data_IF_787751323077
#
_entry.id   IF_787751323077
#
_cell.length_a   1.000
_cell.length_b   1.000
_cell.length_c   1.000
_cell.angle_alpha   90.00
_cell.angle_beta   90.00
_cell.angle_gamma   90.00
#
_symmetry.space_group_name_H-M   'P 1'
#
loop_
_entity.id
_entity.type
_entity.pdbx_description
1 polymer ?
#
# COMPACT_ATOMS: atom_id res chain seq x y z
N UNK A 1 4.44 5.04 -13.14
CA UNK A 1 3.66 5.11 -12.02
C UNK A 1 2.71 4.09 -13.24
N UNK A 2 3.07 2.63 -12.65
CA UNK A 2 2.33 1.75 -14.03
C UNK A 2 0.10 1.70 -14.71
N UNK A 3 -0.15 1.80 -13.40
CA UNK A 3 -1.73 2.04 -13.71
C UNK A 3 -2.15 3.62 -14.69
N UNK A 4 -1.64 4.21 -14.17
CA UNK A 4 -1.69 5.69 -14.91
C UNK A 4 -1.11 5.33 -16.53
N UNK A 5 0.05 4.67 -16.47
CA UNK A 5 0.53 4.11 -18.10
C UNK A 5 -0.50 3.64 -19.07
N UNK A 6 -1.31 3.06 -18.50
CA UNK A 6 -2.59 2.90 -19.91
C UNK A 6 -3.84 2.61 -19.35
N UNK A 7 -4.19 3.73 -18.78
CA UNK A 7 -4.91 4.46 -19.03
C UNK A 7 -5.87 5.03 -20.46
N UNK A 8 -7.13 4.51 -20.84
CA UNK A 8 -7.08 4.48 -22.20
C UNK A 8 -8.73 3.85 -23.06
N UNK A 9 -9.40 3.81 -23.48
CA UNK A 9 -10.34 3.46 -24.20
C UNK A 9 -11.16 3.09 -22.96
N UNK A 10 -10.74 1.50 -22.51
CA UNK A 10 -11.33 0.60 -22.05
C UNK A 10 -11.99 1.22 -20.57
N UNK A 11 -11.22 2.29 -19.96
CA UNK A 11 -11.32 3.24 -18.74
C UNK A 11 -12.84 4.01 -18.76
N UNK A 12 -12.56 5.00 -20.08
CA UNK A 12 -13.57 5.34 -20.58
C UNK A 12 -14.92 5.06 -21.28
N UNK A 13 -14.83 3.97 -21.71
CA UNK A 13 -15.81 2.83 -22.00
C UNK A 13 -16.97 2.60 -20.66
N UNK A 14 -15.79 1.91 -19.72
CA UNK A 14 -16.67 1.57 -18.45
C UNK A 14 -17.50 2.83 -18.01
N UNK A 15 -16.77 4.18 -18.07
CA UNK A 15 -17.42 5.10 -17.30
C UNK A 15 -18.75 5.79 -18.28
N UNK A 16 -18.42 5.54 -19.94
CA UNK A 16 -19.61 6.13 -20.50
C UNK A 16 -20.72 5.52 -20.28
N UNK A 17 -20.51 3.44 -20.32
CA UNK A 17 -21.88 2.95 -19.43
C UNK A 17 -22.58 3.66 -18.55
N UNK A 18 -22.39 4.39 -17.70
CA UNK A 18 -22.73 4.68 -16.33
C UNK A 18 -23.79 5.71 -17.17
N UNK A 19 -23.17 6.70 -17.84
CA UNK A 19 -24.57 8.14 -18.11
C UNK A 19 -25.24 6.83 -19.49
N UNK A 20 -25.01 5.88 -20.18
CA UNK A 20 -25.77 6.06 -21.07
C UNK A 20 -26.83 4.69 -20.45
N UNK A 21 -26.74 4.90 -19.01
CA UNK A 21 -27.51 3.70 -17.94
C UNK A 21 -28.21 4.62 -16.63
N UNK A 22 -28.47 6.02 -17.32
CA UNK A 22 -28.97 7.05 -16.36
C UNK A 22 -28.10 7.79 -15.74
N UNK A 23 -26.94 7.27 -15.89
CA UNK A 23 -25.87 8.91 -15.05
C UNK A 23 -25.70 8.79 -13.55
N UNK A 24 -26.37 7.66 -12.91
CA UNK A 24 -26.02 7.52 -11.20
C UNK A 24 -24.91 7.31 -11.24
N UNK A 25 -24.26 8.26 -10.36
CA UNK A 25 -22.73 8.26 -9.48
C UNK A 25 -22.50 7.78 -8.13
N UNK A 26 -23.99 7.65 -7.74
CA UNK A 26 -23.89 7.55 -6.38
C UNK A 26 -24.21 5.49 -6.10
N UNK A 27 -23.20 4.97 -5.12
CA UNK A 27 -23.18 3.72 -5.27
C UNK A 27 -24.01 2.79 -4.86
N UNK A 28 -24.82 2.91 -4.38
CA UNK A 28 -26.83 2.63 -3.69
C UNK A 28 -27.43 3.06 -3.85
N UNK A 29 -28.85 2.30 -3.79
CA UNK A 29 -30.10 2.40 -4.30
C UNK A 29 -30.55 3.24 -6.19
N UNK A 30 -31.41 4.08 -5.99
CA UNK A 30 -31.61 4.61 -7.04
C UNK A 30 -31.75 3.79 -8.58
N UNK A 31 -32.66 2.40 -8.25
CA UNK A 31 -32.67 1.06 -8.80
C UNK A 31 -33.71 1.63 -10.13
N UNK A 32 -34.20 2.12 -10.23
CA UNK A 32 -35.06 2.82 -11.33
C UNK A 32 -34.57 3.90 -12.54
N UNK A 33 -33.53 4.19 -12.09
CA UNK A 33 -32.71 5.56 -13.05
C UNK A 33 -31.53 4.91 -13.39
N UNK A 34 -31.04 3.45 -13.22
CA UNK A 34 -29.33 3.29 -13.16
C UNK A 34 -29.61 2.21 -13.94
N UNK A 35 -30.80 1.16 -14.60
CA UNK A 35 -31.00 0.22 -15.30
C UNK A 35 -29.70 -1.00 -15.03
N UNK A 36 -30.01 -1.82 -13.16
CA UNK A 36 -29.08 -2.06 -12.97
C UNK A 36 -27.58 -2.17 -12.86
N UNK A 37 -26.81 -1.06 -13.27
CA UNK A 37 -25.89 -0.87 -13.79
C UNK A 37 -25.45 -0.40 -12.30
N UNK A 38 -24.54 -1.21 -11.17
CA UNK A 38 -23.86 -0.82 -10.03
C UNK A 38 -21.99 -1.00 -10.38
N UNK A 39 -20.84 0.08 -10.51
CA UNK A 39 -20.13 -0.32 -11.19
C UNK A 39 -19.10 -0.32 -10.12
N UNK A 40 -19.56 -0.15 -8.59
CA UNK A 40 -18.25 0.20 -7.63
C UNK A 40 -18.93 -1.69 -6.97
N UNK A 41 -20.10 -1.81 -7.13
CA UNK A 41 -20.48 -3.55 -6.71
C UNK A 41 -20.08 -4.51 -7.55
N UNK A 42 -19.68 -4.12 -8.70
CA UNK A 42 -19.28 -5.34 -10.21
C UNK A 42 -17.78 -5.00 -9.32
N UNK A 43 -16.91 -3.84 -9.43
CA UNK A 43 -15.59 -3.90 -8.61
C UNK A 43 -15.38 -4.38 -7.56
N UNK A 44 -16.41 -4.63 -6.75
CA UNK A 44 -15.09 -5.49 -5.53
C UNK A 44 -15.68 -6.84 -5.90
N UNK A 45 -17.09 -7.35 -6.45
CA UNK A 45 -16.76 -8.60 -6.65
C UNK A 45 -15.79 -9.59 -7.65
N UNK A 46 -15.43 -8.66 -8.83
CA UNK A 46 -14.18 -8.74 -9.21
C UNK A 46 -12.81 -8.79 -8.38
N UNK A 47 -12.51 -7.63 -7.97
CA UNK A 47 -11.46 -7.42 -6.82
C UNK A 47 -11.31 -9.11 -6.00
N UNK A 48 -12.72 -9.18 -5.15
CA UNK A 48 -12.17 -10.53 -4.07
C UNK A 48 -12.22 -11.74 -4.82
N UNK A 49 -13.29 -12.06 -5.93
CA UNK A 49 -12.33 -13.41 -7.06
C UNK A 49 -10.77 -13.04 -7.28
N UNK A 50 -10.35 -11.91 -7.95
CA UNK A 50 -9.06 -11.76 -8.26
C UNK A 50 -7.72 -11.99 -6.99
N UNK A 51 -8.37 -11.58 -5.76
CA UNK A 51 -8.24 -11.47 -3.97
C UNK A 51 -7.96 -12.66 -4.09
N UNK A 52 -8.63 -14.18 -4.32
CA UNK A 52 -9.13 -15.13 -3.82
C UNK A 52 -9.60 -14.76 -2.16
N UNK A 53 -10.61 -13.72 -1.76
CA UNK A 53 -11.45 -13.73 -0.63
C UNK A 53 -12.69 -13.30 -0.93
N UNK A 54 -13.64 -13.96 -0.14
CA UNK A 54 -14.99 -13.81 -0.44
C UNK A 54 -15.61 -12.44 0.16
N UNK A 55 -14.58 -11.31 0.42
CA UNK A 55 -15.22 -9.91 0.54
C UNK A 55 -14.16 -9.02 0.73
N UNK A 56 -15.12 -7.89 -0.57
CA UNK A 56 -14.41 -6.79 -0.72
C UNK A 56 -15.30 -5.32 -0.77
N UNK A 57 -14.49 -4.04 0.24
CA UNK A 57 -15.51 -3.45 0.28
C UNK A 57 -14.48 -1.71 -0.20
N UNK A 58 -15.07 -1.32 -1.20
CA UNK A 58 -14.38 -0.22 -1.60
C UNK A 58 -15.16 1.16 -1.40
N UNK A 59 -13.75 1.64 -1.10
CA UNK A 59 -13.51 2.94 -0.46
C UNK A 59 -12.90 4.38 -0.94
N UNK A 60 -13.00 5.50 -0.59
CA UNK A 60 -12.53 6.57 -1.27
C UNK A 60 -10.93 6.93 -1.64
N UNK A 61 -10.13 5.90 -0.85
CA UNK A 61 -8.75 6.15 -1.01
C UNK A 61 -7.86 5.00 -0.15
N UNK A 62 -6.47 4.66 -0.11
CA UNK A 62 -5.86 3.84 0.97
C UNK A 62 -5.79 4.09 2.15
N UNK A 63 -5.99 5.36 3.13
CA UNK A 63 -5.81 6.17 3.93
C UNK A 63 -7.21 5.54 4.45
N UNK A 64 -8.18 5.83 3.72
CA UNK A 64 -9.92 5.20 4.15
C UNK A 64 -9.67 3.78 4.40
N UNK A 65 -8.96 2.92 3.25
CA UNK A 65 -9.08 1.51 3.63
C UNK A 65 -8.30 1.01 5.19
N UNK A 66 -7.11 1.81 5.49
CA UNK A 66 -6.45 1.69 6.73
C UNK A 66 -7.71 1.87 7.93
N UNK A 67 -8.74 3.01 8.06
CA UNK A 67 -9.62 3.55 8.88
C UNK A 67 -10.43 2.53 8.89
N UNK A 68 -11.23 2.17 7.60
CA UNK A 68 -12.15 1.24 7.65
C UNK A 68 -11.86 -0.05 8.69
N UNK A 69 -10.49 -0.83 8.58
CA UNK A 69 -9.87 -1.97 8.66
C UNK A 69 -9.47 -1.87 10.07
N UNK A 70 -9.21 -0.58 10.88
CA UNK A 70 -9.04 -0.37 12.49
C UNK A 70 -10.43 -0.07 12.64
N UNK A 71 -11.44 0.47 12.13
CA UNK A 71 -12.89 0.66 12.45
C UNK A 71 -13.23 -1.24 12.90
N UNK A 72 -13.39 -1.47 11.96
CA UNK A 72 -14.04 -3.24 11.73
C UNK A 72 -13.57 -3.93 13.12
N UNK A 73 -12.30 -3.99 13.53
CA UNK A 73 -11.75 -4.55 14.91
C UNK A 73 -11.89 -3.75 15.81
N UNK A 74 -13.05 -2.68 15.83
CA UNK A 74 -12.83 -1.82 17.16
C UNK A 74 -11.89 -1.00 18.01
N UNK A 75 -11.06 -0.57 17.50
CA UNK A 75 -9.63 0.22 18.27
C UNK A 75 -10.92 0.63 19.04
N UNK A 76 -9.97 0.63 20.21
CA UNK A 76 -10.35 1.78 21.60
C UNK A 76 -9.17 2.69 22.14
N UNK A 77 -9.56 3.56 22.67
CA UNK A 77 -8.33 4.65 23.65
C UNK A 77 -7.66 3.52 24.24
N UNK A 78 -5.94 3.90 24.17
CA UNK A 78 -5.21 2.67 24.41
C UNK A 78 -4.89 1.35 24.19
N UNK A 79 -5.74 0.79 22.98
CA UNK A 79 -4.95 -0.15 22.16
C UNK A 79 -3.99 0.78 21.42
N UNK A 80 -2.95 -0.69 21.52
CA UNK A 80 -1.81 -0.21 20.87
C UNK A 80 -1.99 -0.85 19.11
N UNK A 81 -1.37 -0.32 18.56
CA UNK A 81 -1.22 -0.76 16.94
C UNK A 81 0.15 -0.69 16.66
N UNK A 82 0.80 -1.63 15.88
CA UNK A 82 2.46 -1.53 15.81
C UNK A 82 2.40 -2.06 14.33
N UNK A 83 3.25 -0.81 13.92
CA UNK A 83 3.34 -0.69 12.44
C UNK A 83 4.97 -0.66 12.18
N UNK A 84 5.47 -0.74 11.20
CA UNK A 84 7.04 -0.14 10.42
C UNK A 84 7.31 1.34 10.57
N UNK A 85 8.37 1.29 10.40
CA UNK A 85 9.13 3.16 10.84
C UNK A 85 9.59 3.14 9.38
N UNK A 86 9.54 2.64 8.34
CA UNK A 86 9.42 2.80 6.99
C UNK A 86 8.35 2.69 6.28
N UNK A 87 7.05 3.34 6.40
CA UNK A 87 5.80 3.32 5.59
C UNK A 87 5.65 4.86 5.30
N UNK A 88 4.71 5.00 4.76
CA UNK A 88 3.87 6.07 4.29
C UNK A 88 3.25 6.48 5.45
N UNK A 89 3.23 7.99 5.70
CA UNK A 89 2.51 8.76 6.76
C UNK A 89 1.19 8.11 7.23
N UNK A 90 0.44 8.05 6.61
CA UNK A 90 -1.08 7.74 6.21
C UNK A 90 -1.19 6.25 7.03
N UNK A 91 -0.03 5.38 7.34
CA UNK A 91 -0.38 4.42 8.20
C UNK A 91 -0.37 4.81 9.87
N UNK A 92 0.12 5.62 10.05
CA UNK A 92 0.32 5.86 11.31
C UNK A 92 -0.73 6.85 11.46
N UNK A 93 -0.89 8.02 10.63
CA UNK A 93 -2.21 8.58 10.95
C UNK A 93 -3.42 8.39 10.89
N UNK A 94 -3.91 7.00 9.97
CA UNK A 94 -4.70 6.05 10.53
C UNK A 94 -5.32 5.19 11.95
N UNK A 95 -3.64 5.35 12.52
CA UNK A 95 -3.95 4.60 13.71
C UNK A 95 -4.15 5.52 14.81
N UNK A 96 -3.67 6.95 15.03
CA UNK A 96 -3.99 7.87 15.27
C UNK A 96 -5.06 8.51 15.48
N UNK A 97 -6.11 8.64 14.29
CA UNK A 97 -7.12 9.12 14.07
C UNK A 97 -8.45 7.80 14.82
N UNK A 98 -7.80 6.78 14.42
CA UNK A 98 -8.82 5.37 15.61
C UNK A 98 -8.32 5.39 17.16
N UNK A 99 -8.28 6.59 17.44
CA UNK A 99 -7.76 6.82 18.96
C UNK A 99 -6.75 5.72 19.49
N UNK A 100 -6.40 5.29 18.58
CA UNK A 100 -5.65 3.98 18.85
C UNK A 100 -3.66 4.54 19.30
N UNK A 101 -2.91 3.59 20.09
CA UNK A 101 -1.70 4.27 20.05
C UNK A 101 -0.47 3.67 19.37
N UNK A 102 0.23 4.33 18.09
CA UNK A 102 1.26 4.23 17.07
C UNK A 102 2.33 3.75 18.31
N UNK A 103 2.76 1.81 17.89
CA UNK A 103 4.06 1.36 17.99
C UNK A 103 4.39 1.54 16.91
N UNK A 104 5.89 1.79 17.14
CA UNK A 104 6.88 1.78 15.80
C UNK A 104 7.60 0.72 15.87
N UNK A 105 8.09 -0.10 14.70
CA UNK A 105 9.01 -1.32 14.74
C UNK A 105 10.37 -0.60 14.19
N UNK A 106 11.19 -1.04 14.26
CA UNK A 106 12.70 -1.51 13.45
C UNK A 106 12.75 -2.12 12.06
N UNK A 107 12.90 -1.97 11.05
CA UNK A 107 12.77 -2.48 9.60
C UNK A 107 14.05 -3.46 9.71
N UNK A 108 13.93 -4.51 8.55
CA UNK A 108 14.79 -5.06 8.37
C UNK A 108 15.60 -5.08 7.19
N UNK A 109 16.64 -6.34 6.53
CA UNK A 109 16.97 -5.91 5.35
C UNK A 109 16.30 -6.07 4.26
N UNK A 110 14.69 -6.34 4.38
CA UNK A 110 13.39 -6.21 2.77
C UNK A 110 12.83 -4.55 3.24
N UNK A 111 13.71 -3.77 4.11
CA UNK A 111 13.13 -2.93 4.65
C UNK A 111 11.26 -2.82 5.20
N UNK A 112 11.18 -4.01 5.37
CA UNK A 112 10.12 -3.86 5.98
C UNK A 112 10.09 -4.08 7.15
N UNK A 113 8.96 -4.62 8.27
CA UNK A 113 8.58 -4.66 9.66
C UNK A 113 10.04 -6.00 9.91
N UNK A 114 10.35 -5.76 10.98
CA UNK A 114 12.07 -6.55 11.58
C UNK A 114 10.23 -7.46 12.40
N UNK A 115 10.58 -8.80 11.94
CA UNK A 115 9.61 -9.60 12.87
C UNK A 115 10.30 -9.96 14.43
N UNK A 116 11.44 -9.71 14.35
CA UNK A 116 12.00 -9.49 16.13
C UNK A 116 12.37 -8.60 16.44
N UNK A 117 11.93 -7.33 16.22
CA UNK A 117 11.45 -6.15 17.02
C UNK A 117 9.96 -6.07 17.01
N UNK A 118 9.13 -6.83 15.73
CA UNK A 118 7.66 -6.62 16.64
C UNK A 118 7.34 -7.60 17.60
N UNK A 119 7.98 -8.80 17.98
CA UNK A 119 7.78 -9.29 18.62
C UNK A 119 8.07 -8.95 20.19
N UNK A 120 8.97 -8.07 19.99
CA UNK A 120 9.90 -7.67 21.46
C UNK A 120 8.93 -6.70 21.79
N UNK A 121 8.06 -5.63 20.79
CA UNK A 121 7.11 -4.74 21.18
C UNK A 121 5.83 -4.91 21.73
N UNK A 122 5.55 -5.79 21.61
CA UNK A 122 4.18 -6.56 22.10
C UNK A 122 3.91 -6.40 23.44
N UNK A 123 2.78 -5.93 23.28
CA UNK A 123 2.34 -5.59 25.25
C UNK A 123 0.89 -6.15 25.27
N UNK A 124 0.21 -6.47 26.66
CA UNK A 124 -1.34 -6.63 26.82
C UNK A 124 -1.63 -5.46 26.09
N UNK A 125 -1.66 -4.49 25.49
CA UNK A 125 -2.57 -4.00 25.05
C UNK A 125 -2.33 -3.60 23.48
N UNK A 126 -1.69 -4.78 23.31
CA UNK A 126 -1.76 -4.65 21.76
C UNK A 126 -2.61 -5.27 20.89
N UNK A 127 -3.05 -4.40 20.04
CA UNK A 127 -4.38 -5.09 19.88
C UNK A 127 -4.29 -5.52 17.92
N UNK A 128 -3.41 -4.72 17.55
CA UNK A 128 -3.51 -5.04 15.90
C UNK A 128 -1.86 -4.64 15.79
N UNK A 129 -1.49 -5.34 14.59
CA UNK A 129 -0.29 -5.06 13.77
C UNK A 129 -0.64 -4.74 12.32
N UNK A 130 -0.01 -3.48 12.05
CA UNK A 130 -0.45 -3.35 10.42
C UNK A 130 1.54 -3.09 9.50
N UNK A 131 1.17 -4.52 8.96
CA UNK A 131 2.30 -4.47 7.88
C UNK A 131 2.25 -4.08 6.66
N UNK A 132 3.56 -3.60 5.99
CA UNK A 132 3.20 -2.64 5.13
C UNK A 132 4.66 -3.34 3.78
N UNK A 133 3.91 -3.69 2.70
CA UNK A 133 4.86 -3.82 2.06
C UNK A 133 5.23 -2.66 1.13
N UNK A 134 6.36 -2.34 1.54
CA UNK A 134 6.79 -0.95 1.21
C UNK A 134 7.73 -1.30 -0.41
N UNK A 135 7.36 -0.34 -1.48
CA UNK A 135 7.80 -0.50 -2.62
C UNK A 135 8.06 -1.95 -3.32
N UNK A 136 6.84 -2.57 -2.79
CA UNK A 136 6.16 -3.93 -3.60
C UNK A 136 6.46 -5.44 -3.27
N UNK A 137 7.89 -5.01 -2.17
CA UNK A 137 8.38 -6.07 -1.61
C UNK A 137 7.61 -6.66 -0.21
N UNK A 138 7.45 -8.13 -0.51
CA UNK A 138 6.53 -8.27 0.33
C UNK A 138 7.54 -8.23 1.92
N UNK A 139 6.73 -7.88 3.16
CA UNK A 139 7.44 -8.32 4.73
C UNK A 139 7.52 -9.83 4.52
N UNK A 140 8.65 -10.09 5.71
CA UNK A 140 8.37 -12.09 6.24
C UNK A 140 7.25 -12.24 6.50
N UNK A 141 6.34 -12.70 5.79
CA UNK A 141 4.47 -12.72 6.01
C UNK A 141 4.69 -14.15 7.31
N UNK A 142 5.55 -14.90 6.66
CA UNK A 142 5.34 -16.36 7.40
C UNK A 142 5.60 -15.98 9.06
N UNK A 143 6.75 -15.48 9.25
CA UNK A 143 7.27 -14.98 10.53
C UNK A 143 6.16 -13.94 11.35
N UNK A 144 6.27 -13.39 10.91
CA UNK A 144 4.90 -12.29 11.36
C UNK A 144 3.82 -12.78 11.43
N UNK A 145 2.99 -13.34 10.83
CA UNK A 145 1.56 -14.44 10.90
C UNK A 145 2.10 -15.32 12.14
N UNK A 146 2.90 -15.85 12.13
CA UNK A 146 3.23 -16.90 13.27
C UNK A 146 3.25 -16.24 14.67
N UNK A 147 3.60 -15.11 14.67
CA UNK A 147 3.99 -14.05 15.95
C UNK A 147 2.31 -13.48 16.36
N UNK A 148 2.19 -12.96 15.03
CA UNK A 148 0.85 -12.26 15.53
C UNK A 148 -0.44 -13.33 16.07
N UNK A 149 -0.40 -14.62 15.62
CA UNK A 149 -1.12 -15.89 15.97
C UNK A 149 -1.07 -16.79 17.33
N UNK A 150 0.27 -16.31 17.57
CA UNK A 150 0.55 -16.87 19.14
C UNK A 150 -0.01 -15.91 20.52
N UNK A 151 0.07 -14.24 19.79
CA UNK A 151 -0.11 -13.80 20.81
C UNK A 151 -1.63 -12.69 20.24
N UNK A 152 -2.44 -13.44 19.62
CA UNK A 152 -3.96 -13.49 19.50
C UNK A 152 -4.02 -11.74 18.89
N UNK A 153 -3.41 -11.33 18.11
CA UNK A 153 -3.23 -9.74 17.38
C UNK A 153 -3.93 -9.86 16.04
N UNK A 154 -4.37 -8.91 15.77
CA UNK A 154 -5.07 -8.76 14.17
C UNK A 154 -4.05 -8.43 13.25
N UNK A 155 -3.99 -9.34 12.43
CA UNK A 155 -3.01 -9.22 11.34
C UNK A 155 -3.46 -7.88 9.74
N UNK A 156 -3.26 -6.81 9.71
CA UNK A 156 -3.65 -5.94 8.55
C UNK A 156 -2.27 -5.50 7.35
N UNK A 157 -2.55 -6.12 6.39
CA UNK A 157 -2.05 -6.23 5.52
C UNK A 157 -1.88 -4.35 4.80
N UNK A 158 -1.26 -3.32 4.95
CA UNK A 158 -1.25 -2.62 4.11
C UNK A 158 -0.71 -2.76 2.56
N UNK A 159 -1.53 -3.04 1.53
CA UNK A 159 -0.78 -3.25 0.40
C UNK A 159 -0.88 -2.56 -0.61
N UNK A 160 -0.88 -1.42 -0.07
CA UNK A 160 -1.16 -0.13 -1.44
C UNK A 160 0.11 -0.14 -2.49
N UNK A 161 1.33 -0.59 -2.19
CA UNK A 161 2.33 -0.72 -2.61
C UNK A 161 2.64 -2.18 -3.21
N UNK A 162 1.97 -2.98 -2.91
CA UNK A 162 2.13 -4.32 -3.33
C UNK A 162 0.64 -4.89 -4.41
N UNK A 163 0.19 -4.35 -4.86
CA UNK A 163 -1.13 -4.62 -5.35
C UNK A 163 -0.70 -5.61 -6.23
N UNK A 164 -1.15 -7.05 -6.64
CA UNK A 164 -0.54 -7.61 -7.72
C UNK A 164 0.13 -8.42 -7.23
N UNK A 165 1.12 -8.42 -6.18
CA UNK A 165 2.12 -9.32 -5.99
C UNK A 165 1.70 -10.22 -5.05
N UNK A 166 2.69 -11.38 -4.57
CA UNK A 166 2.66 -12.62 -3.94
C UNK A 166 3.61 -13.31 -3.19
N UNK A 167 2.72 -14.06 -2.06
CA UNK A 167 4.24 -14.65 -1.21
C UNK A 167 3.53 -15.98 -0.99
N UNK A 168 4.05 -17.46 -1.20
CA UNK A 168 4.10 -18.23 -0.75
C UNK A 168 2.70 -18.48 -2.33
N UNK A 169 2.54 -17.83 -3.40
CA UNK A 169 1.77 -18.54 -4.11
C UNK A 169 0.09 -17.42 -3.76
N UNK A 170 0.15 -16.98 -2.46
CA UNK A 170 -0.79 -15.52 -2.28
C UNK A 170 -0.88 -14.83 -2.33
N UNK A 171 -1.86 -13.93 -2.58
CA UNK A 171 -1.86 -12.53 -3.70
C UNK A 171 -1.44 -11.79 -1.79
N UNK A 172 -0.65 -10.69 -2.23
CA UNK A 172 -0.19 -9.94 -0.85
C UNK A 172 -2.15 -9.07 -0.66
N UNK A 173 -2.15 -9.18 0.47
CA UNK A 173 -3.58 -8.31 1.60
C UNK A 173 -4.22 -9.73 1.85
N UNK A 174 -3.92 -10.91 1.22
CA UNK A 174 -4.81 -11.70 1.64
C UNK A 174 -4.14 -13.52 2.41
N UNK A 175 -3.00 -12.49 3.43
CA UNK A 175 -2.51 -13.57 4.37
C UNK A 175 -2.77 -13.03 5.90
N UNK A 176 -3.15 -11.81 6.53
CA UNK A 176 -4.05 -11.51 7.29
C UNK A 176 -5.51 -11.66 7.62
N UNK A 177 -5.71 -11.18 8.72
CA UNK A 177 -7.02 -10.86 8.75
C UNK A 177 -7.67 -10.21 7.68
N UNK A 178 -7.27 -9.28 7.55
CA UNK A 178 -7.94 -7.80 6.60
C UNK A 178 -6.52 -7.35 5.85
N UNK A 179 -6.68 -6.91 4.78
CA UNK A 179 -6.06 -6.31 3.64
C UNK A 179 -6.70 -5.38 3.05
N UNK A 180 -5.70 -3.89 2.83
CA UNK A 180 -5.61 -2.59 2.50
C UNK A 180 -5.35 -2.28 1.18
N UNK A 181 -5.73 -1.53 0.28
CA UNK A 181 -4.87 -1.24 -1.40
C UNK A 181 -5.29 0.13 -1.45
N UNK A 182 -4.78 0.62 -2.02
CA UNK A 182 -4.71 1.89 -2.02
C UNK A 182 -4.24 2.26 -4.10
N UNK A 183 -5.33 2.81 -4.56
CA UNK A 183 -5.47 3.13 -5.73
C UNK A 183 -5.63 4.49 -6.48
N UNK A 184 -4.48 5.19 -5.93
CA UNK A 184 -4.43 6.72 -5.69
C UNK A 184 -3.07 6.45 -7.17
N UNK A 185 -3.19 7.54 -7.62
CA UNK A 185 -2.51 7.88 -9.11
C UNK A 185 -1.67 7.26 -9.34
N UNK A 186 -0.20 7.15 -8.53
CA UNK A 186 0.80 6.63 -8.49
C UNK A 186 0.97 4.98 -8.21
N UNK A 187 0.62 4.10 -8.13
CA UNK A 187 -0.13 2.83 -7.92
C UNK A 187 -0.04 2.28 -8.71
N UNK A 188 -0.05 0.59 -8.86
CA UNK A 188 0.51 -0.28 -9.43
C UNK A 188 -1.29 -0.37 -10.57
N UNK A 189 -2.41 -0.21 -10.01
CA UNK A 189 -3.55 0.32 -10.70
C UNK A 189 -4.01 1.33 -10.03
N UNK A 190 -5.00 2.38 -10.53
CA UNK A 190 -4.92 3.64 -10.22
C UNK A 190 -6.88 3.74 -10.37
N UNK A 191 -7.20 4.03 -9.96
CA UNK A 191 -9.23 5.03 -10.06
C UNK A 191 -8.49 6.56 -9.64
N UNK A 192 -7.72 7.22 -10.41
CA UNK A 192 -7.40 8.53 -9.70
C UNK A 192 -7.22 8.71 -8.52
N UNK A 193 -8.02 8.48 -7.53
CA UNK A 193 -8.38 8.53 -5.59
C UNK A 193 -9.16 6.90 -5.65
N UNK A 194 -8.88 6.38 -4.62
CA UNK A 194 -9.18 4.91 -4.68
C UNK A 194 -8.73 3.93 -3.49
N UNK A 195 -9.42 3.27 -3.17
CA UNK A 195 -8.96 2.15 -2.05
C UNK A 195 -10.19 0.99 -1.57
N UNK A 196 -9.72 0.06 -1.40
CA UNK A 196 -10.15 -1.51 -1.11
C UNK A 196 -9.34 -1.96 0.18
N UNK A 197 -10.63 -2.52 0.87
CA UNK A 197 -10.58 -3.36 1.84
C UNK A 197 -11.15 -4.98 1.33
N UNK A 198 -9.89 -5.87 1.83
CA UNK A 198 -10.67 -7.01 1.46
C UNK A 198 -10.63 -7.68 3.08
N UNK A 199 -11.54 -9.21 3.35
CA UNK A 199 -12.21 -9.85 4.70
C UNK A 199 -12.10 -11.23 4.30
N UNK A 200 -11.58 -12.12 5.07
CA UNK A 200 -12.10 -13.63 5.19
C UNK A 200 -12.88 -13.78 5.94
N UNK A 201 -13.51 -12.65 7.24
CA UNK A 201 -14.56 -12.77 8.22
C UNK A 201 -15.78 -11.80 7.69
N UNK A 202 -16.99 -12.70 7.95
CA UNK A 202 -18.30 -12.23 7.61
C UNK A 202 -18.24 -11.16 8.48
N UNK A 203 -18.02 -11.09 9.52
CA UNK A 203 -18.35 -10.38 10.91
C UNK A 203 -17.51 -9.02 10.72
N UNK A 204 -16.54 -9.02 10.17
CA UNK A 204 -15.76 -7.99 9.78
C UNK A 204 -15.96 -7.18 8.96
N UNK A 205 -16.28 -8.12 7.91
CA UNK A 205 -16.82 -7.03 6.63
C UNK A 205 -17.89 -6.54 7.31
N UNK A 206 -19.49 -6.94 8.10
CA UNK A 206 -20.32 -6.22 8.10
C UNK A 206 -19.77 -5.25 8.59
N UNK A 207 -18.92 -5.12 9.74
CA UNK A 207 -18.80 -3.75 10.51
C UNK A 207 -18.22 -2.74 9.66
N UNK A 208 -17.38 -2.84 8.98
CA UNK A 208 -16.68 -2.58 7.90
C UNK A 208 -17.29 -1.62 7.29
N UNK A 209 -18.32 -2.17 6.30
CA UNK A 209 -19.35 -2.08 5.27
C UNK A 209 -20.40 -0.42 6.33
N UNK A 210 -20.68 -1.51 7.17
CA UNK A 210 -21.68 -0.53 8.55
C UNK A 210 -21.21 1.05 8.37
N UNK A 211 -19.29 0.82 9.01
CA UNK A 211 -18.94 2.08 9.17
C UNK A 211 -18.52 2.78 8.11
N UNK A 212 -18.12 2.56 6.87
CA UNK A 212 -17.74 3.17 5.59
C UNK A 212 -19.05 4.36 5.21
N UNK A 213 -20.12 3.93 5.90
CA UNK A 213 -21.57 4.32 5.23
C UNK A 213 -22.08 4.54 6.44
N UNK A 214 -21.74 5.57 7.33
CA UNK A 214 -22.57 6.31 8.77
C UNK A 214 -23.26 4.92 9.53
N UNK A 215 -22.83 3.90 9.37
CA UNK A 215 -23.47 3.01 10.32
C UNK A 215 -24.66 2.14 9.65
N UNK A 216 -25.11 2.39 8.76
CA UNK A 216 -25.96 1.97 7.24
C UNK A 216 -25.51 0.34 7.94
N UNK A 217 -26.74 -0.55 7.58
CA UNK A 217 -26.52 -2.02 7.38
C UNK A 217 -26.77 -2.36 5.90
N UNK A 218 -27.23 -1.51 5.39
CA UNK A 218 -27.16 -1.33 3.71
C UNK A 218 -28.28 -2.48 3.21
N UNK A 219 -29.65 -2.89 3.97
CA UNK A 219 -30.32 -3.82 3.92
C UNK A 219 -31.47 -3.32 2.74
N UNK A 220 -31.03 -4.35 1.67
CA UNK A 220 -31.65 -4.54 -0.03
C UNK A 220 -33.35 -4.16 0.47
N UNK A 221 -34.07 -5.01 1.04
CA UNK A 221 -35.29 -4.82 1.39
C UNK A 221 -35.82 -3.62 1.75
N UNK A 222 -35.11 -2.47 2.37
CA UNK A 222 -35.48 -1.23 2.75
C UNK A 222 -35.25 0.02 2.20
N UNK A 223 -35.90 0.91 1.69
CA UNK A 223 -35.66 2.34 1.13
C UNK A 223 -34.30 2.83 2.75
N UNK A 224 -33.34 3.45 2.07
CA UNK A 224 -32.08 4.36 3.11
C UNK A 224 -32.50 4.75 4.13
N UNK A 225 -33.51 5.28 4.17
CA UNK A 225 -33.93 6.29 5.13
C UNK A 225 -34.59 5.50 6.47
N UNK A 226 -35.39 3.90 5.93
CA UNK A 226 -35.66 3.09 7.12
C UNK A 226 -34.42 1.93 7.26
N UNK A 227 -33.38 2.21 6.81
CA UNK A 227 -32.40 1.29 7.03
C UNK A 227 -31.86 1.14 8.31
N UNK A 228 -31.66 0.14 9.03
CA UNK A 228 -31.25 -0.13 10.66
C UNK A 228 -29.54 0.83 10.73
N UNK A 229 -29.09 1.22 11.79
CA UNK A 229 -27.57 1.31 11.68
C UNK A 229 -26.99 0.43 12.89
N UNK A 230 -25.96 -0.28 12.70
CA UNK A 230 -25.27 -0.81 13.72
C UNK A 230 -23.93 -0.35 14.68
N UNK A 231 -24.34 0.76 14.23
CA UNK A 231 -22.61 1.86 14.37
C UNK A 231 -23.01 3.58 14.22
N UNK A 232 -21.97 4.05 14.88
CA UNK A 232 -21.16 5.26 14.33
C UNK A 232 -20.48 4.79 13.26
N UNK A 233 -20.41 6.12 12.04
CA UNK A 233 -19.23 5.53 10.81
C UNK A 233 -19.03 7.21 10.19
N UNK A 234 -18.48 7.09 8.95
CA UNK A 234 -18.39 7.90 8.50
C UNK A 234 -18.53 7.82 6.63
N UNK A 235 -18.45 8.78 5.95
CA UNK A 235 -19.01 8.34 4.28
C UNK A 235 -17.24 8.23 4.12
N UNK A 236 -17.01 7.40 3.29
CA UNK A 236 -15.77 6.53 2.96
C UNK A 236 -16.40 5.77 1.60
N UNK A 237 -17.31 6.19 1.10
CA UNK A 237 -17.98 5.28 -0.02
C UNK A 237 -17.40 5.78 -1.05
N UNK A 238 -16.87 4.55 -2.38
CA UNK A 238 -16.25 5.06 -3.55
C UNK A 238 -17.26 5.36 -4.45
N UNK A 239 -17.67 6.10 -5.08
CA UNK A 239 -18.22 6.62 -6.38
C UNK A 239 -18.10 5.64 -7.45
N UNK A 240 -19.62 5.66 -8.30
CA UNK A 240 -19.77 4.94 -9.61
C UNK A 240 -18.49 5.11 -10.40
N UNK A 241 -18.30 6.23 -10.73
CA UNK A 241 -16.79 6.66 -11.72
C UNK A 241 -15.13 6.09 -11.48
N UNK A 242 -15.05 5.87 -10.21
CA UNK A 242 -13.70 4.99 -9.68
C UNK A 242 -14.20 3.55 -9.71
N UNK A 243 -15.35 3.26 -9.54
CA UNK A 243 -15.62 2.08 -9.41
C UNK A 243 -15.31 1.49 -11.07
N UNK A 244 -16.08 2.17 -12.10
CA UNK A 244 -15.63 1.72 -13.62
C UNK A 244 -14.20 1.77 -13.80
N UNK A 245 -13.56 3.03 -13.52
CA UNK A 245 -12.20 3.22 -13.98
C UNK A 245 -11.37 1.52 -13.14
N UNK A 246 -11.65 1.41 -11.97
CA UNK A 246 -10.81 0.05 -11.21
C UNK A 246 -11.78 -1.42 -11.67
N UNK A 247 -12.78 -1.11 -12.13
CA UNK A 247 -13.26 -2.43 -13.24
C UNK A 247 -11.70 -2.65 -14.55
N UNK A 248 -11.69 -1.62 -15.57
CA UNK A 248 -11.07 -1.47 -16.47
C UNK A 248 -9.27 -1.95 -15.98
N UNK A 249 -8.95 -1.35 -15.27
CA UNK A 249 -7.05 -1.31 -14.53
C UNK A 249 -7.41 -2.51 -13.95
N UNK A 250 -8.30 -3.11 -12.87
CA UNK A 250 -7.93 -4.34 -12.94
C UNK A 250 -8.11 -5.87 -13.38
N UNK A 251 -8.23 -5.36 -14.85
CA UNK A 251 -8.29 -6.46 -16.11
C UNK A 251 -6.61 -6.24 -16.55
N UNK A 252 -6.38 -5.28 -16.45
CA UNK A 252 -4.55 -5.10 -16.92
C UNK A 252 -4.16 -4.99 -15.92
N UNK A 253 -4.46 -5.57 -14.80
CA UNK A 253 -3.19 -5.51 -13.84
C UNK A 253 -2.04 -6.20 -13.83
N UNK A 254 -2.59 -7.74 -14.29
CA UNK A 254 -1.36 -8.70 -14.58
C UNK A 254 -0.55 -8.76 -15.84
N UNK A 255 -1.21 -7.39 -16.84
CA UNK A 255 -0.72 -7.31 -17.51
C UNK A 255 0.65 -6.05 -17.26
N UNK A 256 0.43 -5.05 -16.33
CA UNK A 256 0.92 -4.36 -15.69
C UNK A 256 1.92 -4.92 -14.99
N UNK A 257 1.94 -5.80 -13.68
CA UNK A 257 2.92 -6.39 -13.08
C UNK A 257 4.16 -7.44 -13.77
N UNK A 258 3.54 -8.22 -14.88
CA UNK A 258 4.27 -8.47 -16.03
C UNK A 258 5.22 -7.53 -16.58
N UNK A 259 5.04 -6.52 -17.25
CA UNK A 259 5.67 -5.74 -17.74
C UNK A 259 6.87 -5.37 -16.63
N UNK A 260 6.34 -4.61 -15.28
CA UNK A 260 7.22 -3.80 -14.18
C UNK A 260 8.24 -5.41 -14.17
N UNK A 261 7.83 -6.31 -13.77
CA UNK A 261 8.84 -7.50 -13.58
C UNK A 261 9.60 -7.88 -14.94
N UNK A 262 9.18 -7.68 -15.99
CA UNK A 262 10.22 -7.79 -17.18
C UNK A 262 11.07 -6.31 -17.32
N UNK A 263 10.95 -5.12 -16.87
CA UNK A 263 11.68 -4.13 -16.50
C UNK A 263 12.30 -4.08 -15.73
N UNK A 264 11.95 -4.47 -14.51
CA UNK A 264 13.41 -4.85 -13.37
C UNK A 264 14.29 -5.54 -13.78
N UNK A 265 13.95 -6.97 -14.22
CA UNK A 265 14.97 -7.94 -14.76
C UNK A 265 15.99 -7.10 -15.79
N UNK A 266 15.99 -6.32 -17.04
CA UNK A 266 17.31 -5.53 -17.38
C UNK A 266 17.52 -5.00 -16.36
N UNK A 267 16.64 -4.30 -15.03
CA UNK A 267 17.60 -2.92 -14.40
C UNK A 267 18.76 -3.94 -13.86
N UNK A 268 18.08 -4.59 -12.82
CA UNK A 268 18.89 -5.75 -12.04
C UNK A 268 20.07 -6.32 -13.05
N UNK A 269 20.09 -6.39 -13.82
CA UNK A 269 21.37 -7.22 -14.63
C UNK A 269 22.49 -5.64 -15.07
N UNK A 270 21.94 -4.79 -14.76
CA UNK A 270 22.81 -3.30 -15.04
C UNK A 270 23.57 -3.18 -13.75
N UNK A 271 22.50 -2.98 -12.71
CA UNK A 271 22.82 -3.07 -11.16
C UNK A 271 24.02 -4.21 -10.41
N UNK A 272 24.00 -5.57 -10.86
CA UNK A 272 24.86 -6.31 -10.55
C UNK A 272 26.48 -5.99 -11.00
N UNK A 273 26.66 -4.96 -11.91
CA UNK A 273 28.11 -4.69 -12.42
C UNK A 273 28.57 -3.53 -11.60
N UNK A 274 28.05 -3.24 -10.75
CA UNK A 274 28.76 -2.17 -9.54
C UNK A 274 28.21 -2.70 -8.26
N UNK A 275 29.76 -1.70 -7.75
CA UNK A 275 30.00 -2.54 -6.04
C UNK A 275 28.51 -2.00 -5.08
N UNK A 276 27.16 -2.20 -5.25
CA UNK A 276 26.02 -2.22 -4.69
C UNK A 276 25.46 -3.29 -3.72
N UNK A 277 24.93 -3.60 -3.02
CA UNK A 277 23.74 -4.32 -2.29
C UNK A 277 22.44 -4.50 -2.37
N UNK A 278 21.94 -5.34 -3.12
CA UNK A 278 20.87 -5.48 -3.14
C UNK A 278 19.86 -5.27 -2.38
N UNK A 279 18.53 -5.06 -2.34
CA UNK A 279 17.52 -5.31 -1.24
C UNK A 279 16.82 -6.29 -1.19
N UNK A 280 17.11 -7.14 -0.10
CA UNK A 280 16.71 -8.85 -0.06
C UNK A 280 15.21 -9.21 -0.27
N UNK A 281 14.54 -9.87 -0.61
CA UNK A 281 13.41 -10.31 -1.05
C UNK A 281 13.00 -11.46 0.00
N UNK A 282 12.02 -11.90 0.68
CA UNK A 282 12.12 -12.86 1.45
C UNK A 282 11.30 -14.36 0.21
N UNK A 283 12.53 -15.60 0.54
CA UNK A 283 11.52 -16.63 -0.12
C UNK A 283 9.99 -16.74 -0.68
N UNK A 284 10.32 -17.20 -1.94
CA UNK A 284 8.50 -17.24 -2.02
C UNK A 284 8.15 -16.11 -2.40
N UNK A 285 8.76 -14.58 -2.55
CA UNK A 285 7.94 -13.64 -3.20
C UNK A 285 7.90 -13.53 -4.48
N UNK A 286 6.67 -12.87 -4.92
CA UNK A 286 6.73 -12.35 -6.84
C UNK A 286 5.98 -10.99 -6.15
N UNK A 287 7.13 -10.28 -6.24
CA UNK A 287 7.45 -8.77 -5.79
C UNK A 287 6.50 -8.34 -7.23
N UNK A 288 6.11 -7.32 -7.09
CA UNK A 288 5.66 -5.92 -8.14
C UNK A 288 6.79 -5.48 -8.98
N UNK A 289 7.75 -4.99 -8.11
CA UNK A 289 8.60 -3.90 -9.18
C UNK A 289 7.99 -2.87 -8.71
N UNK A 290 7.55 -1.96 -7.99
CA UNK A 290 7.14 -1.05 -7.86
C UNK A 290 8.35 0.17 -8.00
N UNK A 291 9.10 -0.24 -6.89
CA UNK A 291 10.98 0.75 -7.33
C UNK A 291 11.85 -0.74 -7.32
N UNK A 292 12.93 -1.17 -8.03
CA UNK A 292 14.06 -1.63 -7.13
C UNK A 292 14.62 -0.62 -6.59
N UNK A 293 15.49 -1.10 -4.97
CA UNK A 293 15.86 -0.59 -4.07
C UNK A 293 17.26 -1.00 -4.23
N UNK A 294 18.59 -0.41 -3.93
CA UNK A 294 19.87 -0.96 -4.03
C UNK A 294 20.47 -0.28 -2.25
N UNK A 295 21.54 -0.27 -2.04
CA UNK A 295 22.35 -0.03 -0.76
C UNK A 295 23.67 0.36 -1.47
N UNK A 296 24.24 1.51 -1.11
CA UNK A 296 25.51 2.07 -1.59
C UNK A 296 26.40 1.96 -0.28
N UNK A 297 27.78 1.95 0.20
CA UNK A 297 28.39 1.95 0.90
C UNK A 297 28.32 2.73 2.32
N UNK A 298 28.21 4.46 2.16
CA UNK A 298 27.77 5.00 2.83
C UNK A 298 26.64 6.59 2.37
N UNK A 299 26.02 7.00 2.80
CA UNK A 299 24.95 7.91 2.49
C UNK A 299 25.56 9.61 1.53
N UNK A 300 26.46 9.32 1.32
CA UNK A 300 27.28 10.91 0.41
C UNK A 300 27.03 9.91 -0.85
N UNK A 301 27.19 8.74 -0.79
CA UNK A 301 27.39 7.55 -1.99
C UNK A 301 25.88 7.85 -2.76
N UNK A 302 24.79 7.80 -1.78
CA UNK A 302 23.48 7.60 -1.91
C UNK A 302 23.08 8.76 -2.45
N UNK A 303 23.61 9.96 -1.93
CA UNK A 303 23.20 11.22 -2.63
C UNK A 303 24.19 11.43 -4.46
N UNK A 304 24.94 11.19 -4.09
CA UNK A 304 26.04 10.62 -5.15
C UNK A 304 25.13 10.47 -6.68
N UNK A 305 24.64 9.44 -5.88
CA UNK A 305 24.05 8.24 -6.85
C UNK A 305 22.77 9.01 -7.63
N UNK A 306 22.07 9.63 -6.40
CA UNK A 306 20.57 9.94 -7.19
C UNK A 306 20.83 11.28 -7.84
N UNK A 307 21.80 12.45 -7.24
CA UNK A 307 22.30 13.20 -7.71
C UNK A 307 22.47 12.95 -10.07
N UNK A 308 23.60 11.68 -9.74
CA UNK A 308 23.68 10.98 -11.10
C UNK A 308 22.26 10.33 -11.98
N UNK A 309 21.44 10.43 -11.26
CA UNK A 309 20.16 9.32 -11.87
C UNK A 309 19.60 10.75 -12.18
N UNK A 310 19.68 11.89 -11.88
CA UNK A 310 18.90 12.47 -11.92
C UNK A 310 19.37 14.04 -13.31
N UNK A 311 20.70 13.52 -13.36
CA UNK A 311 21.10 13.97 -14.11
C UNK A 311 20.92 13.88 -15.70
N UNK A 312 20.99 12.27 -15.70
CA UNK A 312 20.65 11.22 -16.87
C UNK A 312 19.27 11.22 -17.25
N UNK A 313 18.71 12.50 -16.49
CA UNK A 313 16.83 12.41 -16.81
C UNK A 313 15.96 10.98 -15.88
N UNK A 314 16.63 10.48 -14.70
CA UNK A 314 16.36 8.96 -14.24
C UNK A 314 15.89 10.00 -12.98
N UNK A 315 14.74 9.86 -12.63
CA UNK A 315 14.02 9.65 -11.38
C UNK A 315 14.04 8.87 -10.06
N UNK A 316 14.42 9.47 -9.11
CA UNK A 316 14.05 8.37 -7.97
C UNK A 316 12.92 8.13 -7.31
N UNK A 317 12.70 7.65 -6.56
CA UNK A 317 11.61 7.51 -6.01
C UNK A 317 11.18 6.62 -4.47
N UNK A 318 11.18 7.93 -3.57
CA UNK A 318 10.98 7.62 -2.13
C UNK A 318 12.52 8.05 -1.50
N UNK A 319 13.72 7.46 -2.03
CA UNK A 319 14.76 7.13 -1.65
C UNK A 319 16.22 7.77 -2.33
N UNK A 320 16.75 8.45 -1.92
CA UNK A 320 16.74 9.18 -0.67
C UNK A 320 15.90 10.37 -0.52
N UNK A 321 14.91 10.84 -1.35
CA UNK A 321 14.41 11.85 -1.32
C UNK A 321 13.05 12.23 -0.35
N UNK A 322 12.67 11.57 -0.53
CA UNK A 322 11.11 11.62 0.37
C UNK A 322 10.99 10.67 1.88
N UNK A 323 12.49 10.95 2.54
CA UNK A 323 12.46 10.30 3.85
C UNK A 323 11.91 10.54 4.63
N UNK A 324 11.86 11.96 4.76
CA UNK A 324 10.87 12.82 5.79
C UNK A 324 9.47 12.20 4.85
N UNK A 325 8.59 12.03 4.61
CA UNK A 325 7.44 11.25 4.20
C UNK A 325 7.26 9.77 4.37
N UNK A 326 8.25 8.89 4.09
CA UNK A 326 8.04 7.85 4.65
C UNK A 326 8.90 7.28 5.46
N UNK A 327 9.49 7.52 6.88
CA UNK A 327 10.73 7.40 7.94
C UNK A 327 9.52 8.05 9.32
N UNK A 328 9.27 7.23 10.11
CA UNK A 328 8.62 7.84 11.13
C UNK A 328 9.63 8.32 12.01
N UNK A 329 10.93 8.50 12.07
CA UNK A 329 12.34 9.46 12.53
C UNK A 329 11.75 10.45 12.30
N UNK A 330 11.41 10.78 11.06
CA UNK A 330 11.34 12.41 10.57
C UNK A 330 9.94 13.06 11.24
N UNK A 331 9.01 12.38 11.95
CA UNK A 331 7.82 13.11 11.86
C UNK A 331 8.01 13.81 13.17
N UNK A 332 8.34 14.69 13.56
CA UNK A 332 8.14 15.47 14.70
C UNK A 332 7.25 16.50 14.84
N UNK A 333 6.55 16.34 13.51
CA UNK A 333 4.80 17.15 13.48
C UNK A 333 3.86 16.60 14.12
N UNK A 334 3.98 15.22 14.68
CA UNK A 334 2.97 14.62 15.17
C UNK A 334 3.26 14.54 16.64
N UNK A 335 1.96 15.37 17.75
CA UNK A 335 2.31 15.35 18.78
C UNK A 335 2.31 13.40 19.64
N UNK A 336 1.80 12.88 19.34
CA UNK A 336 1.78 11.65 19.24
C UNK A 336 3.00 10.90 19.55
N UNK A 337 3.82 10.85 18.58
CA UNK A 337 5.09 10.10 18.61
C UNK A 337 5.72 11.35 19.45
N UNK A 338 5.95 12.12 19.37
CA UNK A 338 6.94 13.00 20.35
C UNK A 338 6.08 12.46 21.78
N UNK A 339 5.35 12.74 21.96
CA UNK A 339 4.43 12.02 23.59
C UNK A 339 5.72 10.53 23.90
N UNK A 340 5.66 9.93 22.81
CA UNK A 340 5.87 8.64 22.96
C UNK A 340 7.53 8.24 23.19
N UNK A 341 8.16 9.09 22.02
CA UNK A 341 9.54 8.55 21.34
C UNK A 341 10.28 9.74 21.90
N UNK A 342 9.68 10.65 22.53
CA UNK A 342 10.27 12.55 22.49
C UNK A 342 10.82 13.32 21.33
N UNK A 343 11.79 14.28 21.42
CA UNK A 343 11.94 14.91 20.29
C UNK A 343 13.12 14.21 19.13
N UNK A 344 13.70 13.49 20.07
CA UNK A 344 14.91 12.95 18.64
C UNK A 344 14.57 11.54 18.29
N UNK A 345 13.11 11.77 17.89
CA UNK A 345 12.64 10.28 16.80
C UNK A 345 13.34 9.36 16.78
N UNK A 346 14.46 9.61 15.54
CA UNK A 346 15.04 9.33 14.91
C UNK A 346 16.00 8.52 15.48
N UNK A 347 16.43 8.57 16.76
CA UNK A 347 17.53 8.12 17.25
C UNK A 347 16.89 6.74 18.14
N UNK A 348 15.45 6.77 17.80
CA UNK A 348 14.89 5.64 18.36
C UNK A 348 14.40 4.38 17.62
N UNK A 349 15.27 4.86 16.29
CA UNK A 349 14.95 3.59 14.93
C UNK A 349 16.56 3.78 14.38
N UNK A 350 17.67 3.52 15.15
CA UNK A 350 18.86 3.39 14.89
C UNK A 350 19.20 2.52 13.23
N UNK A 351 18.64 1.59 13.46
CA UNK A 351 18.94 0.45 12.27
C UNK A 351 18.24 1.05 10.95
N UNK A 352 17.23 0.86 11.48
CA UNK A 352 15.88 1.54 10.00
C UNK A 352 16.46 2.90 9.76
N UNK A 353 16.93 3.55 10.23
CA UNK A 353 18.38 4.75 9.36
C UNK A 353 19.13 4.44 8.93
N UNK A 354 19.68 3.48 9.53
CA UNK A 354 21.49 3.19 8.59
C UNK A 354 20.60 2.37 7.61
N UNK A 355 19.75 1.67 7.34
CA UNK A 355 19.42 0.86 6.10
C UNK A 355 18.96 1.89 5.07
N UNK A 356 18.21 2.89 5.83
CA UNK A 356 17.71 4.10 4.78
C UNK A 356 18.33 5.39 4.39
N UNK A 357 19.12 5.59 5.08
CA UNK A 357 20.06 6.95 4.84
C UNK A 357 21.38 5.85 3.45
N UNK A 358 21.69 4.86 3.31
CA UNK A 358 22.10 4.07 2.02
C UNK A 358 21.45 3.84 1.04
N UNK A 359 20.30 3.92 0.94
CA UNK A 359 19.38 3.42 -0.24
C UNK A 359 19.06 4.09 -1.22
N UNK A 360 18.86 3.73 -2.25
CA UNK A 360 18.42 4.31 -3.91
C UNK A 360 17.63 3.21 -4.00
N UNK A 361 16.55 4.26 -4.76
CA UNK A 361 15.35 3.18 -4.99
C UNK A 361 15.36 3.80 -6.47
N UNK A 362 14.88 3.53 -7.33
CA UNK A 362 14.79 3.43 -9.13
C UNK A 362 13.27 3.18 -9.12
N UNK A 363 12.43 4.18 -9.79
CA UNK A 363 10.95 3.34 -10.35
C UNK A 363 11.18 2.69 -11.36
N UNK A 364 9.75 1.78 -11.17
CA UNK A 364 10.03 0.82 -12.92
C UNK A 364 8.47 1.45 -13.27
N UNK A 365 9.02 1.44 -14.52
CA UNK A 365 7.50 1.45 -15.55
C UNK A 365 7.32 -0.07 -16.19
N UNK A 366 5.85 -0.31 -16.57
CA UNK A 366 6.01 -1.46 -17.31
C UNK A 366 6.50 -1.48 -18.68
N UNK A 367 7.02 -0.13 -19.20
CA UNK A 367 7.64 -0.33 -20.65
C UNK A 367 9.10 0.48 -20.31
N UNK A 368 10.02 -0.09 -19.83
CA UNK A 368 11.39 0.37 -19.89
C UNK A 368 12.11 0.38 -21.32
N UNK A 369 11.97 1.35 -21.74
CA UNK A 369 13.41 1.82 -23.22
C UNK A 369 14.42 1.23 -22.72
N UNK A 370 15.00 1.04 -23.80
CA UNK A 370 16.74 0.31 -23.73
C UNK A 370 17.19 1.76 -23.65
N UNK A 371 17.17 3.22 -23.87
CA UNK A 371 17.26 4.40 -23.41
C UNK A 371 17.40 4.46 -21.87
N UNK A 372 16.43 4.35 -21.29
CA UNK A 372 16.27 4.43 -20.06
C UNK A 372 17.38 3.76 -19.18
N UNK A 373 17.67 2.31 -19.77
CA UNK A 373 18.40 1.66 -18.88
C UNK A 373 19.70 2.07 -19.59
N UNK A 374 20.33 2.61 -20.68
CA UNK A 374 21.64 2.98 -20.83
C UNK A 374 22.03 4.48 -20.35
N UNK A 375 21.08 5.27 -19.74
CA UNK A 375 21.21 6.60 -18.46
C UNK A 375 21.53 5.87 -17.38
N UNK A 376 20.42 5.05 -16.84
CA UNK A 376 20.84 4.28 -15.62
C UNK A 376 22.22 3.91 -15.51
N UNK A 377 23.00 2.86 -16.44
CA UNK A 377 24.23 2.66 -16.50
C UNK A 377 25.37 3.58 -16.58
N UNK A 378 24.84 4.94 -17.42
CA UNK A 378 25.56 6.04 -17.06
C UNK A 378 26.04 6.84 -16.05
N UNK A 379 24.97 6.67 -14.99
CA UNK A 379 24.54 7.30 -14.06
C UNK A 379 25.11 6.63 -12.86
N UNK A 380 25.53 5.56 -13.13
CA UNK A 380 26.03 4.49 -11.63
C UNK A 380 27.98 4.43 -12.14
N UNK A 381 28.10 4.21 -13.61
CA UNK A 381 29.12 4.42 -14.38
C UNK A 381 30.22 5.91 -13.72
N UNK A 382 29.12 6.87 -13.57
CA UNK A 382 29.38 8.33 -12.78
C UNK A 382 29.81 8.31 -11.57
N UNK A 383 28.75 7.37 -10.69
CA UNK A 383 28.52 7.27 -9.12
C UNK A 383 30.01 6.50 -8.58
N UNK A 384 30.46 5.67 -9.34
CA UNK A 384 30.99 4.90 -9.05
C UNK A 384 32.62 4.95 -9.93
N UNK A 385 32.85 5.66 -10.35
CA UNK A 385 34.19 6.25 -11.13
C UNK A 385 35.15 7.34 -10.10
N UNK A 386 36.28 6.84 -9.28
CA UNK A 386 37.05 6.82 -8.24
C UNK A 386 37.21 8.61 -9.52
N UNK A 387 37.17 9.95 -8.28
CA UNK A 387 37.79 10.88 -8.57
C UNK A 387 39.37 10.52 -8.53
N UNK A 388 40.00 10.35 -9.93
CA UNK A 388 40.96 10.83 -9.97
C UNK A 388 41.64 12.14 -9.55
#
# INVERSE_FOLDING_TARGET
MPGYEIIGKEELREIKDIFDNGGVLFRHGFDHLRNGIYKVNQFEKKFSKKMNTPYALAVTSGTAALRVALAAIEIKPKDEIITQSFTFVATVEAIIESRGIPIITEIDDTLNMDPKDFEKKITKNTKAVIVVHMLGTPARLDEIKKIAKKHKIFLIEDTAWGCGGKYNGIPLGNFGDIGTFSFDFAKTMTTGEGGMVIFKNKKLFKKAAAWHDHGHENNPKLPRWEDSRSSSGFNYRMNELQGAVGIAQLKKLDKVVKGQRKSAKKILSILKKYPLTLRKSPKGSKETFDSLVFFVSNPKLAIRCRNQLLSEGVGTKILPEALTWHFAGSWSHMPQLLKKYGKNIRKKFPKSYSYLNKAVSIPISMNYKNELAKKINTALEKTFKKKI
#
